data_IF_988200689805
#
_entry.id   IF_988200689805
#
_cell.length_a   1.000
_cell.length_b   1.000
_cell.length_c   1.000
_cell.angle_alpha   90.00
_cell.angle_beta   90.00
_cell.angle_gamma   90.00
#
_symmetry.space_group_name_H-M   'P 1'
#
loop_
_entity.id
_entity.type
_entity.pdbx_description
1 polymer ?
#
# COMPACT_ATOMS: atom_id res chain seq x y z
N UNK A 1 -13.60 16.96 -14.16
CA UNK A 1 -12.77 15.96 -13.69
C UNK A 1 -13.33 14.93 -13.40
N UNK A 2 -13.40 13.82 -14.14
CA UNK A 2 -13.80 12.54 -13.19
C UNK A 2 -12.63 11.71 -12.33
N UNK A 3 -13.79 12.15 -11.18
CA UNK A 3 -13.21 11.39 -9.84
C UNK A 3 -12.41 9.98 -10.17
N UNK A 4 -11.35 9.69 -9.98
CA UNK A 4 -10.95 7.97 -10.57
C UNK A 4 -11.66 7.20 -9.34
N UNK A 5 -11.88 6.04 -10.43
CA UNK A 5 -12.14 4.83 -8.97
C UNK A 5 -11.11 4.03 -9.08
N UNK A 6 -11.11 2.82 -7.81
CA UNK A 6 -10.76 1.66 -7.55
C UNK A 6 -9.93 1.21 -8.66
N UNK A 7 -11.18 0.63 -9.71
CA UNK A 7 -10.86 -0.28 -10.89
C UNK A 7 -10.16 0.73 -11.76
N UNK A 8 -10.11 2.16 -11.89
CA UNK A 8 -9.66 2.78 -13.09
C UNK A 8 -8.07 3.03 -12.42
N UNK A 9 -7.76 3.09 -11.33
CA UNK A 9 -6.50 2.91 -10.35
C UNK A 9 -5.97 1.71 -10.53
N UNK A 10 -6.19 0.49 -10.75
CA UNK A 10 -6.03 -1.22 -10.88
C UNK A 10 -5.47 -0.96 -12.48
N UNK A 11 -6.18 -0.59 -13.49
CA UNK A 11 -6.50 -0.60 -14.67
C UNK A 11 -5.20 0.31 -15.53
N UNK A 12 -4.55 1.68 -14.65
CA UNK A 12 -3.53 2.41 -14.39
C UNK A 12 -2.13 1.65 -14.37
N UNK A 13 -2.50 1.34 -12.96
CA UNK A 13 -1.25 0.75 -12.93
C UNK A 13 -0.99 -0.50 -13.96
N UNK A 14 -1.45 -0.92 -15.07
CA UNK A 14 -1.17 -2.34 -15.49
C UNK A 14 -0.66 -3.49 -14.97
N UNK A 15 -1.31 -4.04 -14.02
CA UNK A 15 -0.50 -5.45 -13.12
C UNK A 15 -0.95 -6.48 -14.12
N UNK A 16 0.25 -7.63 -13.42
CA UNK A 16 -0.69 -8.50 -14.21
C UNK A 16 -1.24 -9.66 -13.50
N UNK A 17 -1.58 -9.22 -12.00
CA UNK A 17 -2.60 -9.60 -11.74
C UNK A 17 -3.06 -8.14 -10.37
N UNK A 18 -4.09 -8.08 -9.70
CA UNK A 18 -4.72 -7.57 -9.00
C UNK A 18 -5.66 -8.34 -8.44
N UNK A 19 -5.48 -8.78 -7.15
CA UNK A 19 -6.41 -9.35 -6.05
C UNK A 19 -7.55 -8.73 -6.47
N UNK A 20 -8.97 -9.75 -6.53
CA UNK A 20 -10.26 -9.54 -6.73
C UNK A 20 -11.16 -8.70 -5.90
N UNK A 21 -10.92 -8.49 -4.49
CA UNK A 21 -11.25 -7.33 -3.73
C UNK A 21 -11.14 -5.99 -3.98
N UNK A 22 -9.93 -5.25 -4.60
CA UNK A 22 -9.60 -4.25 -4.90
C UNK A 22 -10.76 -3.74 -6.03
N UNK A 23 -11.80 -3.73 -5.22
CA UNK A 23 -12.85 -2.81 -6.13
C UNK A 23 -13.35 -1.27 -5.45
N UNK A 24 -14.56 -0.90 -6.28
CA UNK A 24 -14.89 0.43 -5.23
C UNK A 24 -15.35 0.09 -4.01
N UNK A 25 -16.30 -0.96 -4.48
CA UNK A 25 -17.22 -1.28 -2.84
C UNK A 25 -16.34 -2.15 -1.95
N UNK A 26 -15.20 -2.31 -2.20
CA UNK A 26 -14.35 -3.17 -0.75
C UNK A 26 -13.44 -1.67 -0.80
N UNK A 27 -13.14 -1.24 -1.20
CA UNK A 27 -11.80 0.25 -1.06
C UNK A 27 -12.09 1.31 -1.83
N UNK A 28 -12.83 2.00 -1.41
CA UNK A 28 -13.92 3.34 -2.20
C UNK A 28 -12.95 4.52 -2.40
N UNK A 29 -12.11 4.79 -3.41
CA UNK A 29 -11.70 5.47 -3.51
C UNK A 29 -12.21 7.44 -3.37
N UNK A 30 -11.53 7.93 -3.00
CA UNK A 30 -12.60 9.53 -2.32
C UNK A 30 -11.78 10.62 -3.31
N UNK A 31 -12.67 11.52 -4.06
CA UNK A 31 -11.74 12.55 -4.48
C UNK A 31 -11.00 13.67 -3.90
N UNK A 32 -10.97 13.78 -2.53
CA UNK A 32 -10.34 14.76 -1.93
C UNK A 32 -8.98 14.17 -1.17
N UNK A 33 -8.78 12.58 -1.56
CA UNK A 33 -7.51 11.91 -1.53
C UNK A 33 -6.63 12.32 -2.35
N UNK A 34 -7.17 12.79 -3.42
CA UNK A 34 -6.36 13.04 -4.53
C UNK A 34 -5.75 14.74 -4.69
N UNK A 35 -5.26 14.90 -3.54
CA UNK A 35 -5.73 16.96 -3.31
C UNK A 35 -4.15 17.49 -3.29
N UNK A 36 -3.36 16.15 -3.24
CA UNK A 36 -1.67 16.95 -2.62
C UNK A 36 -0.76 15.51 -2.97
N UNK A 37 0.37 16.20 -3.65
CA UNK A 37 1.05 15.33 -3.84
C UNK A 37 1.79 14.89 -1.94
N UNK A 38 1.29 13.97 -2.15
CA UNK A 38 1.74 13.47 -0.63
C UNK A 38 2.90 12.61 -0.70
N UNK A 39 4.00 13.16 -0.33
CA UNK A 39 5.43 11.90 -0.43
C UNK A 39 5.59 10.86 -0.14
N UNK A 40 5.73 9.97 -0.19
CA UNK A 40 6.23 8.46 0.17
C UNK A 40 7.71 8.06 0.46
N UNK A 41 7.70 7.95 1.51
CA UNK A 41 9.12 7.33 1.97
C UNK A 41 8.62 5.83 2.55
N UNK A 42 10.10 4.92 1.76
CA UNK A 42 9.87 3.72 2.49
C UNK A 42 10.85 3.44 2.90
N UNK A 43 10.70 2.69 4.17
CA UNK A 43 11.09 1.64 5.22
C UNK A 43 11.57 0.73 5.08
N UNK A 44 12.56 0.53 5.11
CA UNK A 44 13.54 -0.60 5.54
C UNK A 44 13.75 -1.56 6.56
N UNK A 45 13.36 -2.99 6.75
CA UNK A 45 13.99 -3.83 7.82
C UNK A 45 14.86 -5.14 7.26
N UNK A 46 15.46 -5.36 7.99
CA UNK A 46 17.08 -6.34 7.75
C UNK A 46 16.60 -7.17 8.70
N UNK A 47 15.38 -7.76 9.68
CA UNK A 47 15.05 -8.88 10.50
C UNK A 47 12.96 -9.15 10.10
N UNK A 48 13.19 -10.14 10.75
CA UNK A 48 11.41 -10.37 10.36
C UNK A 48 10.63 -9.46 11.65
N UNK A 49 9.78 -8.74 10.93
CA UNK A 49 9.09 -7.59 11.86
C UNK A 49 7.02 -7.57 11.75
N UNK A 50 7.21 -7.43 12.97
CA UNK A 50 5.07 -7.02 12.78
C UNK A 50 4.95 -5.70 12.34
N UNK A 51 3.34 -5.90 12.39
CA UNK A 51 2.91 -4.73 11.94
C UNK A 51 3.36 -3.50 12.84
N UNK A 52 2.98 -3.83 14.13
CA UNK A 52 2.68 -3.22 15.37
C UNK A 52 4.23 -2.53 15.71
N UNK A 53 5.27 -3.35 15.86
CA UNK A 53 6.96 -2.76 15.35
C UNK A 53 7.21 -1.58 14.07
N UNK A 54 6.57 -1.92 13.24
CA UNK A 54 6.91 -0.78 11.98
C UNK A 54 5.96 0.02 11.94
N UNK A 55 4.98 0.17 12.79
CA UNK A 55 4.15 1.41 12.94
C UNK A 55 4.58 1.93 13.86
N UNK A 56 4.97 1.69 15.10
CA UNK A 56 5.63 2.37 16.30
C UNK A 56 7.23 2.90 16.06
N UNK A 57 7.84 2.49 15.10
CA UNK A 57 9.21 2.68 14.20
C UNK A 57 8.99 4.18 13.12
N UNK A 58 8.09 3.57 12.96
CA UNK A 58 7.31 5.11 11.96
C UNK A 58 7.01 6.29 12.50
N UNK A 59 6.36 5.92 13.60
CA UNK A 59 6.20 6.83 14.67
C UNK A 59 6.98 7.59 15.63
N UNK A 60 8.47 7.02 15.70
CA UNK A 60 9.60 7.64 16.10
C UNK A 60 10.01 7.91 15.22
N UNK A 61 10.04 8.19 14.14
CA UNK A 61 10.41 9.11 12.99
C UNK A 61 10.10 10.17 12.40
N UNK A 62 8.49 10.56 12.96
CA UNK A 62 7.72 11.30 12.69
C UNK A 62 6.63 10.67 11.61
N UNK A 63 6.80 9.81 10.74
CA UNK A 63 6.04 9.61 9.68
C UNK A 63 4.27 9.33 10.00
N UNK A 64 3.88 9.46 9.04
CA UNK A 64 2.19 9.17 8.71
C UNK A 64 1.95 8.08 8.13
N UNK A 65 0.87 6.98 8.91
CA UNK A 65 0.46 6.35 8.49
C UNK A 65 -0.24 6.10 6.67
N UNK A 66 -0.02 5.71 5.50
CA UNK A 66 -0.98 5.79 4.69
C UNK A 66 -2.50 5.08 5.05
N UNK A 67 -3.02 5.76 3.67
CA UNK A 67 -4.11 5.27 3.03
C UNK A 67 -4.05 4.12 2.23
N UNK A 68 -5.16 3.26 2.25
CA UNK A 68 -5.28 2.28 0.91
C UNK A 68 -5.34 3.41 -0.50
N UNK A 69 -5.79 4.39 -0.36
CA UNK A 69 -5.62 5.25 -1.81
C UNK A 69 -4.44 5.55 -1.68
N UNK A 70 -3.34 5.75 -1.01
CA UNK A 70 -2.42 5.98 -1.20
C UNK A 70 -1.58 5.05 -1.67
N UNK A 71 -1.64 3.68 -2.04
CA UNK A 71 -1.45 2.30 -2.03
C UNK A 71 -1.63 2.24 -3.97
N UNK A 72 -2.45 2.64 -4.01
CA UNK A 72 -3.36 2.74 -4.98
C UNK A 72 -2.71 3.99 -6.30
N UNK A 73 -2.40 4.84 -5.80
CA UNK A 73 -1.82 6.27 -6.39
C UNK A 73 -0.56 5.30 -6.50
N UNK A 74 0.27 5.23 -5.32
CA UNK A 74 1.55 4.93 -5.54
C UNK A 74 2.09 3.95 -6.66
N UNK A 75 1.61 2.94 -6.46
CA UNK A 75 1.23 1.77 -7.43
C UNK A 75 1.25 1.82 -9.20
N UNK A 76 0.21 2.64 -9.16
CA UNK A 76 -0.22 3.31 -10.25
C UNK A 76 1.13 4.30 -11.38
N UNK A 77 1.93 5.32 -10.32
CA UNK A 77 3.07 5.93 -10.90
C UNK A 77 4.10 5.51 -10.03
N UNK A 78 4.57 5.04 -9.59
CA UNK A 78 5.47 4.37 -9.80
C UNK A 78 5.94 2.78 -9.65
N UNK A 79 5.63 2.47 -10.91
CA UNK A 79 5.86 0.56 -11.43
C UNK A 79 7.21 0.11 -11.02
N UNK A 80 8.06 0.69 -11.34
CA UNK A 80 8.81 0.21 -11.13
C UNK A 80 9.62 0.00 -9.69
N UNK A 81 9.07 0.57 -8.50
CA UNK A 81 9.48 0.61 -7.12
C UNK A 81 9.39 -0.94 -6.83
N UNK A 82 8.02 -1.59 -7.15
CA UNK A 82 8.11 -2.58 -6.67
C UNK A 82 8.79 -4.19 -7.43
N UNK A 83 9.53 -3.74 -8.65
CA UNK A 83 10.39 -4.83 -9.37
C UNK A 83 11.61 -4.95 -8.07
N UNK A 84 11.66 -3.68 -7.47
CA UNK A 84 13.08 -3.91 -7.09
C UNK A 84 12.89 -4.94 -5.49
N UNK A 85 11.70 -4.69 -4.55
CA UNK A 85 11.80 -5.17 -3.79
C UNK A 85 9.72 -4.59 -2.97
N UNK A 86 9.23 -5.82 -2.66
CA UNK A 86 8.05 -6.00 -2.31
C UNK A 86 7.27 -4.67 -1.09
N UNK A 87 6.73 -3.84 -1.52
CA UNK A 87 6.23 -2.84 -0.87
C UNK A 87 4.67 -3.24 -0.10
N UNK A 88 4.74 -2.75 1.31
CA UNK A 88 3.88 -2.91 2.09
C UNK A 88 3.03 -1.75 2.48
N UNK A 89 2.22 -1.93 2.47
CA UNK A 89 1.42 -0.30 2.87
C UNK A 89 0.83 -0.42 3.91
N UNK A 90 1.14 -0.18 5.18
CA UNK A 90 0.27 -0.50 6.63
C UNK A 90 -0.66 0.58 7.01
N UNK A 91 -1.83 0.50 6.25
CA UNK A 91 -2.92 1.80 6.13
C UNK A 91 -3.78 0.76 7.23
N UNK A 92 -5.05 1.36 7.93
CA UNK A 92 -6.02 0.97 8.55
C UNK A 92 -6.81 -0.31 7.57
N UNK A 93 -6.62 -1.77 8.54
CA UNK A 93 -7.16 -2.57 8.04
C UNK A 93 -7.65 -3.18 7.50
N UNK A 94 -8.28 -3.31 6.09
CA UNK A 94 -9.87 -4.00 5.37
C UNK A 94 -9.91 -5.04 5.89
N UNK A 95 -10.92 -5.42 6.73
CA UNK A 95 -11.72 -6.31 7.30
C UNK A 95 -12.30 -7.70 6.28
N UNK A 96 -11.41 -7.97 5.68
CA UNK A 96 -11.81 -9.12 4.45
C UNK A 96 -12.85 -10.32 5.03
N UNK A 97 -13.00 -11.35 4.41
CA UNK A 97 -13.50 -12.54 4.61
C UNK A 97 -12.95 -13.19 5.61
N UNK A 98 -13.97 -13.86 6.56
CA UNK A 98 -13.69 -14.61 7.77
C UNK A 98 -12.91 -14.09 8.84
N UNK A 99 -13.00 -12.54 8.88
CA UNK A 99 -12.25 -11.52 9.85
C UNK A 99 -10.98 -11.60 9.66
N UNK A 100 -10.02 -11.91 8.76
CA UNK A 100 -8.69 -11.99 8.35
C UNK A 100 -8.78 -9.87 8.17
N UNK A 101 -7.78 -9.64 8.85
CA UNK A 101 -7.23 -7.93 8.17
C UNK A 101 -6.07 -8.09 7.31
N UNK A 102 -6.12 -7.38 6.36
CA UNK A 102 -5.68 -7.43 5.11
C UNK A 102 -5.51 -6.16 4.77
N UNK A 103 -3.96 -5.73 4.65
CA UNK A 103 -3.40 -4.30 3.81
C UNK A 103 -2.81 -4.38 2.37
N UNK A 104 -3.03 -3.13 1.66
CA UNK A 104 -2.43 -3.58 0.40
C UNK A 104 -0.96 -4.04 0.34
N UNK A 105 -0.61 -4.44 -0.66
CA UNK A 105 1.04 -4.52 -0.96
C UNK A 105 1.14 -4.60 -2.24
N UNK A 106 2.10 -4.48 -2.98
CA UNK A 106 2.84 -4.11 -4.18
C UNK A 106 4.10 -5.19 -4.00
N UNK A 107 3.82 -6.30 -5.39
CA UNK A 107 4.69 -7.49 -5.15
C UNK A 107 5.26 -7.55 -7.21
N UNK A 108 6.13 -8.30 -7.15
CA UNK A 108 6.86 -8.93 -8.14
C UNK A 108 6.42 -10.70 -7.84
N UNK A 109 5.76 -10.91 -9.02
CA UNK A 109 5.82 -12.41 -8.96
C UNK A 109 6.25 -13.28 -11.03
N UNK A 110 7.53 -14.04 -11.13
CA UNK A 110 6.91 -14.38 -12.36
C UNK A 110 7.77 -13.22 -12.96
N UNK A 111 8.10 -12.62 -12.59
CA UNK A 111 8.58 -11.09 -13.20
C UNK A 111 7.15 -10.25 -13.72
N UNK A 112 5.81 -10.59 -13.53
CA UNK A 112 5.04 -9.68 -13.71
C UNK A 112 4.64 -9.08 -12.42
N UNK A 113 3.79 -7.21 -12.53
CA UNK A 113 3.85 -6.63 -11.24
C UNK A 113 2.66 -6.83 -10.78
N UNK A 114 2.37 -7.06 -9.82
CA UNK A 114 1.05 -7.48 -8.96
C UNK A 114 0.67 -6.23 -7.95
N UNK A 115 -0.38 -6.43 -7.43
CA UNK A 115 -0.91 -5.88 -6.22
C UNK A 115 -2.32 -6.76 -5.62
N UNK A 116 -2.14 -6.48 -4.39
CA UNK A 116 -3.76 -7.24 -4.04
C UNK A 116 -3.19 -6.92 -1.74
N UNK A 117 -3.71 -8.22 -1.41
CA UNK A 117 -3.39 -8.53 -0.07
C UNK A 117 -2.64 -9.07 0.83
N UNK A 118 -1.83 -8.36 1.43
CA UNK A 118 -1.05 -9.15 2.94
C UNK A 118 -1.83 -8.87 3.97
N UNK A 119 -1.74 -10.08 4.84
CA UNK A 119 -2.00 -9.88 6.69
C UNK A 119 -1.29 -8.81 7.55
N UNK A 120 -2.22 -8.22 8.09
CA UNK A 120 -1.75 -7.06 8.54
C UNK A 120 -1.39 -7.84 10.15
N UNK A 121 -2.01 -9.01 10.23
CA UNK A 121 -1.80 -10.09 11.44
C UNK A 121 -0.13 -10.80 11.55
N UNK A 122 0.12 -10.96 9.58
CA UNK A 122 1.29 -11.77 9.87
C UNK A 122 2.44 -11.06 10.45
N UNK A 123 3.55 -12.32 10.24
CA UNK A 123 4.90 -11.39 9.91
C UNK A 123 5.77 -11.48 8.72
N UNK A 124 6.25 -9.74 8.79
CA UNK A 124 6.71 -9.92 7.35
C UNK A 124 7.99 -10.02 7.59
N UNK A 125 8.51 -10.40 6.14
CA UNK A 125 9.51 -10.90 5.74
C UNK A 125 10.88 -9.75 5.68
N UNK A 126 11.90 -9.88 5.72
CA UNK A 126 13.23 -8.60 5.79
C UNK A 126 13.42 -8.12 4.54
N UNK A 127 12.66 -8.48 3.78
CA UNK A 127 12.94 -8.38 2.05
C UNK A 127 12.01 -7.29 1.68
N UNK A 128 10.71 -7.10 2.28
CA UNK A 128 9.50 -6.49 2.24
C UNK A 128 10.24 -4.64 2.81
N UNK A 129 9.33 -3.98 2.31
CA UNK A 129 9.81 -2.43 2.46
C UNK A 129 8.24 -1.93 2.75
N UNK A 130 8.46 -0.73 3.59
CA UNK A 130 7.46 -0.28 4.38
C UNK A 130 6.99 0.81 3.87
N UNK A 131 5.39 1.63 3.33
CA UNK A 131 5.09 2.97 2.66
C UNK A 131 4.92 3.49 3.82
N UNK A 132 5.24 4.83 4.28
CA UNK A 132 4.98 5.91 4.75
C UNK A 132 4.78 7.06 4.46
N UNK A 133 4.10 8.32 4.53
CA UNK A 133 4.08 9.62 4.39
C UNK A 133 4.73 10.77 5.21
N UNK A 134 5.83 11.47 4.77
CA UNK A 134 6.02 12.86 4.82
C UNK A 134 4.94 13.25 5.86
N UNK A 135 5.31 13.96 7.24
CA UNK A 135 4.34 15.01 7.21
C UNK A 135 4.38 16.09 6.41
N UNK A 136 3.10 16.68 6.32
CA UNK A 136 2.84 17.79 5.36
C UNK A 136 3.14 18.98 6.19
N UNK A 137 4.53 19.71 5.99
CA UNK A 137 4.96 21.00 7.18
C UNK A 137 3.29 21.56 7.01
N UNK A 138 3.23 22.37 8.14
CA UNK A 138 2.22 23.01 8.26
C UNK A 138 2.04 24.58 7.45
#
# INVERSE_FOLDING_TARGET
MCCASTEALVEAGRYGYAHSCLTSESFPVRPSAAGGAREIVLLDVDHEVTADEVLAEARRRGLERPTYEDALYFGSQHPEVQRERPVIFLHEPWEGFFGRRDVLCLWTNAGRREIGLEGFDARFRPDHRFAFLKPTDP
#
